data_IF_786605263582
#
_entry.id   IF_786605263582
#
_cell.length_a   1.000
_cell.length_b   1.000
_cell.length_c   1.000
_cell.angle_alpha   90.00
_cell.angle_beta   90.00
_cell.angle_gamma   90.00
#
_symmetry.space_group_name_H-M   'P 1'
#
loop_
_entity.id
_entity.type
_entity.pdbx_description
1 polymer ?
#
# COMPACT_ATOMS: atom_id res chain seq x y z
N UNK A 1 7.62 19.39 14.63
CA UNK A 1 8.16 19.55 13.25
C UNK A 1 6.99 18.55 12.35
N UNK A 2 6.90 19.26 11.32
CA UNK A 2 5.63 18.23 10.33
C UNK A 2 6.44 17.38 9.42
N UNK A 3 5.94 16.30 9.92
CA UNK A 3 6.34 15.01 8.97
C UNK A 3 6.23 15.17 7.37
N UNK A 4 7.51 15.17 6.72
CA UNK A 4 7.48 15.60 5.59
C UNK A 4 6.99 13.65 4.66
N UNK A 5 6.29 14.03 3.79
CA UNK A 5 5.97 13.31 2.87
C UNK A 5 6.64 13.80 1.41
N UNK A 6 6.88 12.63 0.51
CA UNK A 6 7.53 12.69 -0.87
C UNK A 6 7.13 13.17 -1.69
N UNK A 7 6.05 12.53 -2.48
CA UNK A 7 4.79 12.84 -3.35
C UNK A 7 3.46 12.09 -3.36
N UNK A 8 3.04 13.46 -3.29
CA UNK A 8 1.49 12.93 -3.28
C UNK A 8 0.50 13.40 -4.48
N UNK A 9 -0.10 12.72 -4.79
CA UNK A 9 -0.91 12.62 -5.68
C UNK A 9 -2.45 12.60 -5.43
N UNK A 10 -3.34 13.57 -4.93
CA UNK A 10 -4.56 13.79 -4.34
C UNK A 10 -5.63 14.41 -5.66
N UNK A 11 -6.74 13.65 -5.69
CA UNK A 11 -7.46 13.55 -6.71
C UNK A 11 -7.26 13.87 -7.78
N UNK A 12 -6.13 13.27 -8.48
CA UNK A 12 -5.22 13.03 -9.44
C UNK A 12 -6.10 12.26 -10.99
N UNK A 13 -6.07 12.56 -12.21
CA UNK A 13 -6.82 11.87 -13.17
C UNK A 13 -5.19 11.29 -13.92
N UNK A 14 -5.04 10.24 -14.41
CA UNK A 14 -3.38 9.63 -15.31
C UNK A 14 -2.04 10.16 -14.37
N UNK A 15 -2.33 10.89 -13.38
CA UNK A 15 -0.99 11.14 -12.63
C UNK A 15 0.64 9.95 -13.20
N UNK A 16 1.26 10.23 -13.60
CA UNK A 16 2.19 9.15 -13.39
C UNK A 16 3.77 9.31 -12.95
N UNK A 17 4.08 8.53 -11.99
CA UNK A 17 5.23 8.74 -10.89
C UNK A 17 6.35 7.52 -11.35
N UNK A 18 7.20 7.82 -12.17
CA UNK A 18 8.02 6.95 -12.81
C UNK A 18 9.23 7.31 -12.31
N UNK A 19 10.05 5.91 -12.21
CA UNK A 19 11.59 5.75 -12.08
C UNK A 19 12.29 6.78 -11.12
N UNK A 20 11.70 7.29 -9.28
CA UNK A 20 12.16 7.96 -9.11
C UNK A 20 12.58 7.49 -7.84
N UNK A 21 14.01 7.74 -7.43
CA UNK A 21 14.31 7.83 -6.14
C UNK A 21 14.01 8.44 -4.80
N UNK A 22 13.34 7.63 -3.80
CA UNK A 22 12.65 8.64 -2.75
C UNK A 22 13.31 8.22 -1.67
N UNK A 23 13.75 8.86 -0.43
CA UNK A 23 15.25 8.40 0.62
C UNK A 23 14.56 8.98 1.84
N UNK A 24 14.40 8.50 3.15
CA UNK A 24 14.17 9.44 4.29
C UNK A 24 13.21 9.94 4.64
N UNK A 25 11.98 10.39 4.12
CA UNK A 25 10.96 10.26 3.90
C UNK A 25 9.86 10.19 5.27
N UNK A 26 9.64 11.01 6.46
CA UNK A 26 8.83 10.83 7.76
C UNK A 26 7.80 9.52 7.95
N UNK A 27 7.18 9.87 6.43
CA UNK A 27 5.88 9.14 6.47
C UNK A 27 5.57 8.65 5.00
N UNK A 28 4.61 9.01 4.22
CA UNK A 28 4.86 7.91 2.59
C UNK A 28 5.59 8.85 1.79
N UNK A 29 6.19 7.86 1.29
CA UNK A 29 7.26 8.04 0.10
C UNK A 29 6.62 8.34 -1.42
N UNK A 30 4.95 7.70 -0.91
CA UNK A 30 4.31 7.89 -2.33
C UNK A 30 2.46 7.93 -1.67
N UNK A 31 1.98 8.84 -1.92
CA UNK A 31 0.45 8.85 -1.25
C UNK A 31 -0.24 9.00 -2.48
N UNK A 32 -0.84 7.91 -2.97
CA UNK A 32 -1.91 8.20 -4.46
C UNK A 32 -3.67 8.29 -3.15
N UNK A 33 -4.22 9.32 -3.62
CA UNK A 33 -5.58 9.50 -3.12
C UNK A 33 -6.62 10.32 -3.51
N UNK A 34 -7.49 9.45 -3.38
CA UNK A 34 -8.91 10.22 -4.34
C UNK A 34 -8.48 10.31 -5.55
N UNK A 35 -7.71 9.30 -6.49
CA UNK A 35 -7.29 9.56 -7.78
C UNK A 35 -7.75 8.63 -8.50
N UNK A 36 -7.82 9.04 -10.05
CA UNK A 36 -8.14 7.63 -10.83
C UNK A 36 -7.08 7.46 -11.94
N UNK A 37 -6.84 6.03 -12.26
CA UNK A 37 -6.08 6.10 -13.34
C UNK A 37 -4.40 6.37 -13.21
N UNK A 38 -3.99 6.50 -11.84
CA UNK A 38 -2.83 6.88 -11.66
C UNK A 38 -1.79 5.71 -11.63
N UNK A 39 -0.17 5.92 -12.46
CA UNK A 39 0.40 4.98 -12.41
C UNK A 39 1.83 5.12 -11.84
N UNK A 40 2.13 4.63 -10.86
CA UNK A 40 3.18 4.78 -9.97
C UNK A 40 4.25 3.25 -10.46
N UNK A 41 5.51 3.52 -10.97
CA UNK A 41 5.80 2.72 -11.70
C UNK A 41 7.47 2.91 -11.49
N UNK A 42 7.99 1.46 -11.54
CA UNK A 42 9.65 1.80 -11.27
C UNK A 42 10.80 2.28 -10.53
N UNK A 43 9.62 3.01 -9.65
CA UNK A 43 10.25 3.90 -7.99
C UNK A 43 11.29 2.63 -7.03
N UNK A 44 12.06 3.51 -7.11
CA UNK A 44 12.99 2.73 -5.50
C UNK A 44 12.91 3.96 -4.30
N UNK A 45 12.52 3.07 -3.05
CA UNK A 45 12.40 4.11 -2.07
C UNK A 45 12.97 3.51 -0.87
N UNK A 46 13.86 4.37 -0.03
CA UNK A 46 14.76 3.68 0.93
C UNK A 46 14.49 4.53 1.96
N UNK A 47 14.57 3.96 3.25
CA UNK A 47 14.26 3.97 4.90
C UNK A 47 12.99 5.63 5.25
N UNK A 48 12.20 5.14 4.36
CA UNK A 48 10.97 6.37 4.29
C UNK A 48 10.24 5.65 5.65
N UNK A 49 9.31 6.39 6.41
CA UNK A 49 8.05 5.74 7.46
C UNK A 49 7.69 4.97 6.85
N UNK A 50 6.53 5.15 5.70
CA UNK A 50 6.02 4.54 4.82
C UNK A 50 6.36 4.45 3.23
N UNK A 51 5.94 3.66 2.82
CA UNK A 51 6.13 2.96 1.10
C UNK A 51 5.40 3.99 0.31
N UNK A 52 4.47 3.24 -0.34
CA UNK A 52 3.22 3.54 -1.33
C UNK A 52 1.39 3.82 -0.46
N UNK A 53 1.34 4.57 -0.78
CA UNK A 53 -0.66 4.64 -0.02
C UNK A 53 -1.62 4.48 -1.34
N UNK A 54 -2.33 3.79 -1.30
CA UNK A 54 -3.53 4.09 -2.24
C UNK A 54 -4.64 3.80 -1.44
N UNK A 55 -5.27 5.51 -1.83
CA UNK A 55 -6.48 5.81 -0.51
C UNK A 55 -7.95 6.20 -1.24
N UNK A 56 -8.99 5.38 -1.48
CA UNK A 56 -10.49 5.84 -1.56
C UNK A 56 -10.39 6.52 -3.39
N UNK A 57 -9.42 5.34 -4.30
CA UNK A 57 -9.56 5.51 -5.86
C UNK A 57 -10.84 5.10 -6.37
N UNK A 58 -10.95 5.66 -7.40
CA UNK A 58 -11.90 5.31 -8.55
C UNK A 58 -12.16 3.82 -8.82
N UNK A 59 -13.08 2.81 -8.50
CA UNK A 59 -13.19 1.92 -8.41
C UNK A 59 -13.14 0.91 -10.39
N UNK A 60 -13.60 2.27 -10.96
CA UNK A 60 -13.84 2.02 -12.12
C UNK A 60 -12.43 2.26 -13.07
N UNK A 61 -12.05 2.71 -12.79
CA UNK A 61 -10.13 3.44 -13.01
C UNK A 61 -9.04 3.41 -12.48
N UNK A 62 -9.13 2.10 -11.74
CA UNK A 62 -8.01 1.68 -10.47
C UNK A 62 -6.71 2.34 -11.12
N UNK A 63 -6.04 2.49 -9.76
CA UNK A 63 -4.76 3.09 -10.11
C UNK A 63 -3.61 1.91 -10.10
N UNK A 64 -2.47 1.84 -10.80
CA UNK A 64 -1.73 0.57 -10.59
C UNK A 64 -0.19 1.43 -10.08
N UNK A 65 0.12 -0.06 -9.32
CA UNK A 65 1.45 0.29 -9.00
C UNK A 65 2.37 -1.20 -9.56
N UNK A 66 3.53 -0.87 -10.27
CA UNK A 66 4.34 -1.47 -11.32
C UNK A 66 5.85 -1.70 -11.32
N UNK A 67 6.16 -2.70 -10.60
CA UNK A 67 7.67 -2.75 -10.94
C UNK A 67 8.12 -1.96 -9.49
N UNK A 68 7.67 -1.59 -8.28
CA UNK A 68 8.64 -0.73 -7.71
C UNK A 68 9.62 -1.21 -6.48
N UNK A 69 10.14 -1.05 -5.91
CA UNK A 69 11.15 -1.80 -5.17
C UNK A 69 11.17 -1.25 -3.65
N UNK A 70 10.65 -1.19 -2.80
CA UNK A 70 10.38 -0.96 -1.33
C UNK A 70 11.09 -1.41 -0.33
N UNK A 71 12.48 -0.62 0.20
CA UNK A 71 13.59 -1.39 0.97
C UNK A 71 13.36 -0.93 2.45
N UNK A 72 13.04 -1.41 4.10
CA UNK A 72 13.12 -0.96 4.55
C UNK A 72 11.96 0.37 5.13
N UNK A 73 10.96 -0.06 4.95
CA UNK A 73 10.12 0.89 5.45
C UNK A 73 10.35 0.95 7.13
N UNK A 74 10.22 1.56 7.68
CA UNK A 74 9.76 2.31 8.88
C UNK A 74 9.03 1.10 9.55
N UNK A 75 7.56 1.57 8.81
CA UNK A 75 6.88 0.79 9.29
C UNK A 75 6.26 -0.23 7.95
N UNK A 76 5.40 -0.04 7.53
CA UNK A 76 3.98 -0.56 6.21
C UNK A 76 5.04 -0.07 4.67
N UNK A 77 5.43 -1.34 3.83
CA UNK A 77 5.78 -0.93 2.65
C UNK A 77 4.59 -0.64 1.89
N UNK A 78 3.64 -1.42 1.55
CA UNK A 78 2.28 -0.70 0.50
C UNK A 78 1.07 -0.76 1.84
N UNK A 79 0.25 0.17 1.75
CA UNK A 79 -1.26 0.55 2.37
C UNK A 79 -2.01 0.70 1.45
N UNK A 80 -3.13 -0.10 1.46
CA UNK A 80 -4.22 0.12 0.77
C UNK A 80 -5.14 0.22 1.58
N UNK A 81 -6.01 1.01 1.52
CA UNK A 81 -7.44 1.61 2.50
C UNK A 81 -8.05 2.55 1.78
N UNK A 82 -9.28 1.46 1.32
CA UNK A 82 -10.27 1.54 0.79
C UNK A 82 -9.95 1.83 -0.62
N UNK A 83 -8.94 1.23 -1.13
CA UNK A 83 -8.77 1.15 -2.28
C UNK A 83 -8.81 0.06 -3.40
N UNK A 84 -9.10 0.04 -4.41
CA UNK A 84 -8.47 -1.40 -5.23
C UNK A 84 -7.50 -1.48 -6.10
N UNK A 85 -6.02 -1.07 -6.26
CA UNK A 85 -5.42 -0.68 -7.24
C UNK A 85 -4.88 -1.78 -7.79
N UNK A 86 -3.71 -2.19 -9.06
CA UNK A 86 -3.34 -3.46 -9.50
C UNK A 86 -2.00 -3.38 -9.36
N UNK A 87 -1.91 -3.84 -8.43
CA UNK A 87 -0.30 -4.43 -7.87
C UNK A 87 0.69 -5.13 -8.25
N UNK A 88 1.20 -5.19 -9.51
CA UNK A 88 1.85 -5.62 -10.22
C UNK A 88 3.26 -5.80 -9.69
N UNK A 89 4.44 -7.42 -9.94
CA UNK A 89 6.01 -7.38 -9.37
C UNK A 89 6.47 -6.38 -8.69
N UNK A 90 5.80 -5.72 -7.72
CA UNK A 90 6.31 -4.68 -6.69
C UNK A 90 7.14 -5.70 -6.31
N UNK A 91 8.32 -5.41 -5.18
CA UNK A 91 8.90 -5.70 -4.22
C UNK A 91 9.40 -4.74 -3.01
N UNK A 92 8.95 -5.61 -1.78
CA UNK A 92 8.83 -4.75 -0.51
C UNK A 92 10.37 -5.64 0.72
N UNK A 93 11.08 -5.57 0.23
CA UNK A 93 12.07 -5.87 1.58
C UNK A 93 12.52 -5.17 2.80
N UNK A 94 12.30 -6.49 3.82
CA UNK A 94 13.09 -5.63 5.06
C UNK A 94 11.64 -4.86 5.39
N UNK A 95 9.93 -5.10 5.43
CA UNK A 95 9.24 -4.14 5.93
C UNK A 95 9.57 -4.38 7.49
N UNK A 96 9.30 -3.35 8.60
CA UNK A 96 9.32 -3.34 9.89
C UNK A 96 7.82 -3.91 10.34
N UNK A 97 6.58 -3.63 9.74
CA UNK A 97 5.23 -4.12 10.10
C UNK A 97 4.84 -5.22 9.00
N UNK A 98 3.90 -4.51 8.07
CA UNK A 98 3.46 -5.72 6.57
C UNK A 98 4.14 -4.80 5.32
N UNK A 99 4.98 -5.81 4.76
CA UNK A 99 4.93 -5.31 3.07
C UNK A 99 3.90 -5.07 2.68
N UNK A 100 2.77 -5.37 2.73
CA UNK A 100 1.13 -5.05 1.88
C UNK A 100 0.13 -5.19 3.34
N UNK A 101 -0.62 -4.14 3.54
CA UNK A 101 -1.47 -3.59 4.51
C UNK A 101 -2.77 -2.96 3.84
N UNK A 102 -3.87 -3.80 3.43
CA UNK A 102 -4.88 -4.14 2.96
C UNK A 102 -6.21 -3.99 4.21
N UNK A 103 -7.12 -2.43 3.93
CA UNK A 103 -7.70 -1.90 4.72
C UNK A 103 -8.94 -1.43 4.09
N UNK A 104 -9.89 -2.16 4.71
CA UNK A 104 -11.54 -1.48 3.86
C UNK A 104 -11.48 0.19 4.91
N UNK A 105 -12.12 0.90 4.42
CA UNK A 105 -12.15 2.42 4.62
C UNK A 105 -13.54 2.85 4.55
N UNK A 106 -14.04 3.34 6.52
CA UNK A 106 -15.09 3.68 6.76
C UNK A 106 -14.66 4.92 7.18
N UNK A 107 -16.05 6.09 6.11
CA UNK A 107 -16.55 7.10 5.94
C UNK A 107 -17.21 7.38 7.64
N UNK A 108 -16.77 8.53 8.32
CA UNK A 108 -17.69 9.06 9.32
C UNK A 108 -19.00 9.23 8.60
N UNK A 109 -20.39 8.49 8.60
CA UNK A 109 -21.80 8.30 8.50
C UNK A 109 -22.16 7.03 7.78
N UNK A 110 -21.17 5.82 7.64
CA UNK A 110 -21.16 4.60 7.93
C UNK A 110 -21.45 3.65 6.56
N UNK A 111 -20.78 4.69 5.60
CA UNK A 111 -20.26 4.41 4.33
C UNK A 111 -18.65 3.72 4.73
N UNK A 112 -18.75 2.14 4.02
CA UNK A 112 -17.38 1.48 3.59
C UNK A 112 -17.04 1.43 2.27
N UNK A 113 -15.83 1.39 2.25
CA UNK A 113 -15.34 1.13 1.03
C UNK A 113 -14.20 0.36 0.94
N UNK A 114 -14.53 -0.90 0.39
CA UNK A 114 -13.53 -1.84 0.67
C UNK A 114 -12.62 -1.88 -0.40
N UNK A 115 -11.66 -2.66 0.41
CA UNK A 115 -9.97 -2.79 -0.45
C UNK A 115 -9.54 -3.96 -0.75
N UNK A 116 -9.65 -4.35 -2.10
CA UNK A 116 -9.71 -5.43 -2.95
C UNK A 116 -8.21 -5.19 -4.07
N UNK A 117 -7.62 -5.19 -3.86
CA UNK A 117 -6.38 -5.05 -4.69
C UNK A 117 -6.18 -6.41 -5.78
N UNK A 118 -5.86 -5.97 -6.58
CA UNK A 118 -5.20 -6.85 -7.30
C UNK A 118 -4.15 -7.29 -7.17
N UNK A 119 -3.32 -8.75 -7.29
CA UNK A 119 -2.51 -8.75 -7.20
C UNK A 119 -1.39 -10.10 -8.10
N UNK A 120 -0.10 -9.53 -8.99
CA UNK A 120 0.22 -10.23 -9.51
C UNK A 120 1.47 -10.14 -9.37
N UNK A 121 2.32 -11.51 -9.42
CA UNK A 121 3.74 -11.47 -9.06
C UNK A 121 4.97 -10.70 -8.27
N UNK A 122 4.09 -9.81 -7.15
CA UNK A 122 4.69 -9.00 -5.87
C UNK A 122 5.29 -10.14 -5.29
N UNK A 123 6.87 -10.12 -5.22
CA UNK A 123 7.77 -10.03 -3.69
C UNK A 123 7.33 -9.41 -2.75
N UNK A 124 6.00 -10.19 -1.63
CA UNK A 124 5.67 -9.75 -0.63
C UNK A 124 6.09 -11.15 0.17
N UNK A 125 7.09 -10.90 1.74
CA UNK A 125 6.49 -12.43 2.33
C UNK A 125 5.49 -12.69 3.00
N UNK A 126 5.30 -13.83 2.71
CA UNK A 126 4.00 -14.31 3.00
C UNK A 126 3.12 -13.77 4.73
N UNK A 127 4.43 -13.72 5.82
CA UNK A 127 4.07 -13.30 7.06
C UNK A 127 3.87 -12.15 7.17
N UNK A 128 4.18 -11.01 6.08
CA UNK A 128 4.13 -9.98 5.74
C UNK A 128 2.95 -9.09 5.18
N UNK A 129 2.22 -10.17 4.94
CA UNK A 129 0.97 -9.61 3.88
C UNK A 129 -0.46 -9.37 5.20
N UNK A 130 -1.31 -8.44 5.20
CA UNK A 130 -2.63 -8.42 6.16
C UNK A 130 -3.71 -7.81 5.48
N UNK A 131 -4.64 -8.59 5.60
CA UNK A 131 -5.58 -8.32 5.00
C UNK A 131 -7.16 -8.42 5.80
N UNK A 132 -8.19 -7.62 5.29
CA UNK A 132 -9.33 -7.36 5.91
C UNK A 132 -9.97 -8.35 6.85
N UNK A 133 -9.53 -9.68 5.99
CA UNK A 133 -10.33 -10.84 6.58
C UNK A 133 -9.11 -11.38 7.77
N UNK A 134 -8.06 -11.40 7.93
CA UNK A 134 -7.00 -10.99 8.46
C UNK A 134 -7.76 -10.59 10.18
N UNK A 135 -8.09 -9.79 9.81
CA UNK A 135 -8.34 -8.88 11.17
C UNK A 135 -9.78 -9.00 11.54
N UNK A 136 -10.98 -9.92 11.27
CA UNK A 136 -12.26 -10.50 11.19
C UNK A 136 -11.98 -11.59 12.24
N UNK A 137 -10.86 -12.62 11.81
CA UNK A 137 -10.10 -13.78 12.40
C UNK A 137 -10.12 -13.62 14.06
N UNK A 138 -10.50 -13.96 14.98
CA UNK A 138 -10.19 -14.24 16.34
C UNK A 138 -8.69 -14.28 16.62
N UNK A 139 -7.76 -13.52 17.62
CA UNK A 139 -6.84 -13.75 17.86
C UNK A 139 -6.14 -15.27 18.05
N UNK A 140 -6.96 -16.37 18.48
CA UNK A 140 -7.04 -17.71 19.27
C UNK A 140 -6.74 -18.75 17.35
N UNK A 141 -7.46 -18.29 16.49
CA UNK A 141 -7.04 -18.57 15.50
C UNK A 141 -5.96 -18.06 14.02
N UNK A 142 -5.50 -16.84 14.38
CA UNK A 142 -4.44 -16.21 13.56
C UNK A 142 -3.56 -16.64 14.39
N UNK A 143 -3.26 -17.29 15.67
CA UNK A 143 -1.74 -18.10 15.88
C UNK A 143 -1.86 -19.44 15.45
N UNK A 144 -2.94 -19.88 15.15
CA UNK A 144 -3.31 -20.95 14.57
C UNK A 144 -2.48 -21.59 13.24
N UNK A 145 -3.32 -20.42 12.52
CA UNK A 145 -2.95 -20.12 11.42
C UNK A 145 -1.07 -20.14 10.37
N UNK A 146 -0.61 -19.29 11.58
CA UNK A 146 0.74 -18.56 11.39
C UNK A 146 1.74 -19.80 12.01
N UNK A 147 1.14 -21.08 12.86
CA UNK A 147 1.98 -22.02 13.38
C UNK A 147 1.83 -23.33 12.57
N UNK A 148 0.85 -23.08 11.26
CA UNK A 148 0.44 -24.57 9.96
C UNK A 148 1.12 -24.42 8.95
N UNK A 149 1.97 -23.26 8.40
CA UNK A 149 3.34 -23.37 7.77
C UNK A 149 4.69 -23.01 7.93
#
# INVERSE_FOLDING_TARGET
GGATMGIVAENAGEAVIDSNELEQFATYAVMVRGSANALVRANRIHNCGYGLAFVLGDPRRPSSAVGNTIIEPKFNGIDVLGDSPILRHNQVLRPHAFALHVLDYQQPGGQTFAARPFLEGNNFRADAVQTPEDLQMPNSQMRAAARRQ
#
